data_IF_347133043582
#
_entry.id   IF_347133043582
#
_cell.length_a   1.000
_cell.length_b   1.000
_cell.length_c   1.000
_cell.angle_alpha   90.00
_cell.angle_beta   90.00
_cell.angle_gamma   90.00
#
_symmetry.space_group_name_H-M   'P 1'
#
loop_
_entity.id
_entity.type
_entity.pdbx_description
1 polymer ?
#
# COMPACT_ATOMS: atom_id res chain seq x y z
N UNK A 1 -20.92 -19.82 -5.72
CA UNK A 1 -19.73 -19.33 -6.09
C UNK A 1 -19.65 -19.02 -4.48
N UNK A 2 -18.11 -19.25 -4.15
CA UNK A 2 -17.47 -19.14 -3.05
C UNK A 2 -17.52 -16.98 -3.29
N UNK A 3 -17.16 -17.16 -1.46
CA UNK A 3 -17.31 -15.40 -1.54
C UNK A 3 -16.03 -14.68 -1.85
N UNK A 4 -14.95 -15.14 -2.22
CA UNK A 4 -13.74 -14.94 -2.61
C UNK A 4 -13.54 -13.60 -3.53
N UNK A 5 -14.71 -14.23 -4.37
CA UNK A 5 -15.05 -13.44 -5.68
C UNK A 5 -15.93 -11.95 -5.36
N UNK A 6 -15.98 -11.84 -4.18
CA UNK A 6 -17.06 -10.29 -3.99
C UNK A 6 -16.07 -9.08 -3.32
N UNK A 7 -14.60 -9.00 -3.57
CA UNK A 7 -13.76 -8.34 -3.29
C UNK A 7 -12.21 -8.64 -3.51
N UNK A 8 -12.01 -8.19 -4.56
CA UNK A 8 -10.97 -8.35 -5.64
C UNK A 8 -9.85 -7.36 -5.58
N UNK A 9 -9.05 -7.35 -5.42
CA UNK A 9 -7.52 -6.28 -5.69
C UNK A 9 -7.22 -6.81 -7.20
N UNK A 10 -7.16 -5.84 -8.00
CA UNK A 10 -6.29 -5.89 -9.74
C UNK A 10 -5.23 -5.08 -9.32
N UNK A 11 -4.00 -5.72 -9.18
CA UNK A 11 -2.80 -5.04 -9.44
C UNK A 11 -2.26 -5.23 -10.88
N UNK A 12 -1.71 -3.49 -11.19
CA UNK A 12 -1.23 -3.67 -12.60
C UNK A 12 0.15 -3.05 -12.88
N UNK A 13 0.99 -3.80 -13.24
CA UNK A 13 2.42 -3.19 -13.22
C UNK A 13 2.34 -2.87 -14.98
N UNK A 14 2.93 -1.72 -15.43
CA UNK A 14 3.04 -1.52 -16.91
C UNK A 14 4.84 -1.35 -17.23
N UNK A 15 5.12 -1.71 -18.40
CA UNK A 15 6.24 -0.89 -18.42
C UNK A 15 5.97 -0.02 -19.94
N UNK A 16 6.75 1.33 -20.09
CA UNK A 16 7.09 1.72 -21.36
C UNK A 16 8.02 3.01 -21.67
N UNK A 17 8.61 2.25 -22.71
CA UNK A 17 10.28 2.78 -23.26
C UNK A 17 11.52 2.51 -22.08
N UNK A 18 10.73 1.23 -21.30
CA UNK A 18 12.00 0.67 -20.49
C UNK A 18 11.80 1.27 -18.72
N UNK A 19 10.78 2.29 -18.35
CA UNK A 19 10.22 2.64 -17.04
C UNK A 19 8.96 1.65 -16.70
N UNK A 20 8.80 1.56 -15.76
CA UNK A 20 7.80 0.78 -14.77
C UNK A 20 7.11 1.46 -14.49
N UNK A 21 6.04 1.41 -14.11
CA UNK A 21 4.65 1.90 -13.18
C UNK A 21 3.99 1.31 -12.50
N UNK A 22 3.54 0.99 -11.40
CA UNK A 22 2.47 0.33 -10.67
C UNK A 22 1.26 0.78 -9.84
N UNK A 23 0.32 0.06 -10.29
CA UNK A 23 -1.00 0.88 -9.72
C UNK A 23 -1.97 -0.70 -8.91
N UNK A 24 -2.54 -0.31 -7.69
CA UNK A 24 -3.74 -1.20 -7.60
C UNK A 24 -4.60 -0.86 -7.01
N UNK A 25 -5.97 -1.27 -7.46
CA UNK A 25 -7.37 -0.71 -6.45
C UNK A 25 -7.97 -2.14 -6.33
N UNK A 26 -9.40 -2.04 -5.79
CA UNK A 26 -9.69 -2.98 -4.80
C UNK A 26 -11.06 -3.20 -5.25
N UNK A 27 -11.59 -3.75 -5.96
CA UNK A 27 -13.09 -3.45 -6.95
C UNK A 27 -14.25 -4.92 -5.90
N UNK A 28 -15.48 -3.91 -5.17
CA UNK A 28 -16.32 -4.81 -4.39
C UNK A 28 -17.54 -5.22 -5.53
N UNK A 29 -17.29 -6.92 -5.69
CA UNK A 29 -18.32 -7.13 -6.69
C UNK A 29 -19.55 -7.61 -6.32
N UNK A 30 -20.49 -7.17 -6.29
CA UNK A 30 -21.68 -7.43 -5.27
C UNK A 30 -22.49 -7.17 -3.90
N UNK A 31 -22.77 -7.91 -3.52
CA UNK A 31 -22.71 -7.53 -2.02
C UNK A 31 -21.68 -8.44 -1.13
N UNK A 32 -21.42 -7.49 -0.13
CA UNK A 32 -20.39 -8.06 0.80
C UNK A 32 -21.05 -7.59 2.30
N UNK A 33 -20.04 -7.72 3.27
CA UNK A 33 -20.44 -7.54 4.78
C UNK A 33 -19.81 -5.97 5.04
N UNK A 34 -20.62 -5.14 5.83
CA UNK A 34 -20.32 -4.13 6.28
C UNK A 34 -18.81 -3.77 7.09
N UNK A 35 -17.75 -4.98 7.57
CA UNK A 35 -16.87 -4.84 7.81
C UNK A 35 -15.59 -5.05 6.75
N UNK A 36 -16.36 -5.87 5.91
CA UNK A 36 -15.41 -5.77 4.37
C UNK A 36 -15.45 -4.76 3.57
N UNK A 37 -16.40 -4.10 3.71
CA UNK A 37 -16.57 -2.74 2.94
C UNK A 37 -15.66 -1.84 3.62
N UNK A 38 -15.83 -1.68 4.80
CA UNK A 38 -14.90 -0.78 5.73
C UNK A 38 -13.74 -1.08 6.08
N UNK A 39 -13.26 -2.55 5.53
CA UNK A 39 -11.87 -2.72 4.98
C UNK A 39 -11.06 -2.46 4.45
N UNK A 40 -11.63 -1.97 2.75
CA UNK A 40 -11.23 -1.49 1.48
C UNK A 40 -11.11 -0.16 1.44
N UNK A 41 -12.55 0.58 2.26
CA UNK A 41 -12.82 2.06 2.78
C UNK A 41 -11.36 2.65 3.13
N UNK A 42 -11.14 2.01 4.54
CA UNK A 42 -10.01 2.23 5.49
C UNK A 42 -8.39 2.21 4.54
N UNK A 43 -8.51 1.00 3.44
CA UNK A 43 -7.05 0.89 2.93
C UNK A 43 -6.84 2.00 1.92
N UNK A 44 -8.03 2.65 1.37
CA UNK A 44 -8.13 3.74 0.42
C UNK A 44 -7.67 4.62 1.29
N UNK A 45 -8.31 5.03 2.05
CA UNK A 45 -7.83 6.16 3.17
C UNK A 45 -6.91 5.78 3.48
N UNK A 46 -6.36 4.63 4.19
CA UNK A 46 -4.67 4.54 4.53
C UNK A 46 -3.64 5.49 2.94
N UNK A 47 -3.86 4.82 2.20
CA UNK A 47 -3.47 5.72 0.56
C UNK A 47 -3.60 6.93 0.65
N UNK A 48 -5.07 8.08 0.53
CA UNK A 48 -4.73 9.32 0.57
C UNK A 48 -3.76 9.81 2.08
N UNK A 49 -4.33 9.34 3.40
CA UNK A 49 -3.21 9.56 4.14
C UNK A 49 -1.72 9.52 4.17
N UNK A 50 -1.37 8.44 3.43
CA UNK A 50 0.10 8.39 2.98
C UNK A 50 0.30 9.22 2.35
N UNK A 51 -0.35 9.60 1.53
CA UNK A 51 -0.06 10.62 0.21
C UNK A 51 0.34 12.21 0.55
N UNK A 52 -0.86 12.40 1.73
CA UNK A 52 -0.77 13.73 2.51
C UNK A 52 0.23 13.66 3.76
N UNK A 53 1.21 12.79 4.18
CA UNK A 53 1.94 12.58 5.11
C UNK A 53 3.58 13.09 4.36
N UNK A 54 3.44 12.52 2.70
CA UNK A 54 5.01 12.42 2.35
C UNK A 54 4.83 13.52 2.01
N UNK A 55 6.03 14.91 2.70
CA UNK A 55 6.45 16.16 2.39
C UNK A 55 7.52 16.47 1.18
N UNK A 56 7.68 17.14 0.90
CA UNK A 56 9.27 17.53 0.06
C UNK A 56 9.69 18.19 1.49
N UNK A 57 11.14 17.22 1.80
CA UNK A 57 12.00 16.82 2.85
C UNK A 57 11.52 16.64 4.40
N UNK A 58 10.57 16.13 3.80
CA UNK A 58 9.76 14.98 5.26
C UNK A 58 10.78 13.35 4.99
N UNK A 59 9.96 12.79 6.12
CA UNK A 59 10.80 11.43 5.71
C UNK A 59 9.81 10.62 5.60
N UNK A 60 10.41 9.26 5.20
CA UNK A 60 9.37 7.74 4.77
C UNK A 60 8.56 7.46 5.70
N UNK A 61 9.01 7.33 6.88
CA UNK A 61 8.58 6.98 8.37
C UNK A 61 7.43 7.94 8.15
N UNK A 62 7.38 9.48 8.58
CA UNK A 62 5.76 9.87 8.14
C UNK A 62 5.20 9.58 7.91
N UNK A 63 5.19 9.11 6.61
CA UNK A 63 3.98 7.88 5.49
C UNK A 63 3.66 7.05 6.63
N UNK A 64 4.24 5.98 6.87
CA UNK A 64 4.09 4.93 7.41
C UNK A 64 3.63 5.33 8.88
N UNK A 65 3.59 6.10 10.09
CA UNK A 65 3.10 6.78 10.82
C UNK A 65 1.58 7.06 10.38
N UNK A 66 1.40 7.90 9.68
CA UNK A 66 0.21 8.41 9.12
C UNK A 66 -0.58 7.33 9.35
N UNK A 67 -0.33 6.53 8.23
CA UNK A 67 -0.86 5.29 8.08
C UNK A 67 -0.87 4.26 8.71
N UNK A 68 -0.29 3.65 9.52
CA UNK A 68 -0.52 2.67 11.03
C UNK A 68 -1.68 3.88 12.11
N UNK A 69 -1.01 4.67 12.06
CA UNK A 69 -2.21 5.48 13.25
C UNK A 69 -3.57 5.48 12.75
N UNK A 70 -3.74 5.35 11.34
CA UNK A 70 -5.07 4.93 10.69
C UNK A 70 -6.16 4.42 10.96
N UNK A 71 -4.78 2.98 10.36
CA UNK A 71 -5.28 1.59 10.49
C UNK A 71 -6.06 1.74 12.20
N UNK A 72 -5.34 1.45 12.73
CA UNK A 72 -5.20 1.24 14.29
C UNK A 72 -6.74 2.12 15.02
N UNK A 73 -6.03 2.74 14.71
CA UNK A 73 -7.96 3.99 14.68
C UNK A 73 -9.25 3.36 14.12
N UNK A 74 -9.44 2.57 12.73
CA UNK A 74 -10.16 1.93 12.71
C UNK A 74 -10.53 0.43 12.86
N UNK A 75 -9.39 -0.43 13.97
CA UNK A 75 -9.47 -1.49 14.40
C UNK A 75 -8.83 -2.33 13.12
N UNK A 76 -8.30 -2.25 12.88
CA UNK A 76 -7.18 -2.84 11.69
C UNK A 76 -5.49 -2.42 11.43
N UNK A 77 -5.12 -3.29 11.09
CA UNK A 77 -3.57 -3.74 10.77
C UNK A 77 -2.61 -3.24 9.76
N UNK A 78 -1.76 -3.03 9.89
CA UNK A 78 -1.01 -2.97 8.97
C UNK A 78 0.40 -3.85 8.50
N UNK A 79 0.42 -4.87 7.47
CA UNK A 79 1.50 -5.80 7.09
C UNK A 79 2.56 -4.88 7.38
N UNK A 80 3.37 -5.91 7.63
CA UNK A 80 4.83 -5.88 8.17
C UNK A 80 5.78 -6.02 7.47
N UNK A 81 5.81 -7.42 6.55
CA UNK A 81 6.92 -8.02 5.95
C UNK A 81 6.93 -7.75 4.47
N UNK A 82 5.60 -7.18 3.91
CA UNK A 82 5.80 -5.88 2.42
C UNK A 82 6.03 -4.67 2.89
N UNK A 83 5.92 -4.06 1.85
CA UNK A 83 6.31 -2.34 2.29
C UNK A 83 5.84 -1.77 0.06
N UNK A 84 6.01 -0.65 0.04
CA UNK A 84 6.29 0.18 -1.09
C UNK A 84 7.35 -0.14 -1.32
N UNK A 85 7.89 0.69 -2.98
CA UNK A 85 9.26 0.39 -3.60
C UNK A 85 9.49 1.58 -3.98
N UNK A 86 10.81 1.99 -4.49
CA UNK A 86 11.08 3.00 -5.36
C UNK A 86 10.74 2.28 -6.93
N UNK A 87 10.58 2.63 -8.01
CA UNK A 87 9.92 2.19 -9.34
C UNK A 87 10.42 2.78 -10.57
N UNK A 88 11.02 2.66 -11.78
CA UNK A 88 11.33 3.07 -12.72
C UNK A 88 12.17 2.16 -13.60
N UNK A 89 13.27 2.55 -13.88
CA UNK A 89 14.23 1.58 -14.60
C UNK A 89 14.17 0.09 -14.28
N UNK A 90 14.08 -0.04 -12.73
CA UNK A 90 13.49 -1.20 -12.19
C UNK A 90 12.55 -1.49 -11.28
N UNK A 91 11.89 -2.81 -11.70
CA UNK A 91 10.43 -2.61 -11.40
C UNK A 91 10.23 -2.79 -9.90
N UNK A 92 11.43 -3.37 -9.12
CA UNK A 92 11.52 -2.55 -7.43
C UNK A 92 12.99 -2.26 -6.93
N UNK A 93 12.92 -1.05 -6.78
CA UNK A 93 14.34 -0.30 -6.54
C UNK A 93 14.46 0.63 -5.17
N UNK A 94 15.37 0.71 -4.77
CA UNK A 94 15.40 1.87 -3.45
C UNK A 94 14.66 3.04 -3.56
N UNK A 95 13.54 3.66 -2.60
CA UNK A 95 13.44 3.04 -1.82
C UNK A 95 12.63 2.28 -1.18
N UNK A 96 12.83 1.42 -0.13
CA UNK A 96 11.18 1.07 0.99
C UNK A 96 10.98 1.73 1.80
N UNK A 97 9.79 1.71 1.09
CA UNK A 97 8.36 2.80 1.68
C UNK A 97 7.63 1.47 2.29
N UNK A 98 7.76 1.72 3.91
CA UNK A 98 7.40 0.81 5.09
C UNK A 98 5.85 2.06 5.31
N UNK A 99 4.76 1.10 5.28
CA UNK A 99 3.28 1.46 5.60
C UNK A 99 3.16 1.51 7.24
N UNK A 100 4.30 1.72 8.19
CA UNK A 100 4.11 1.69 9.22
C UNK A 100 5.32 2.23 9.98
N UNK A 101 5.79 2.56 10.94
CA UNK A 101 6.67 3.42 11.72
C UNK A 101 6.62 4.45 12.33
N UNK A 102 7.64 5.16 12.46
CA UNK A 102 8.32 6.20 13.52
C UNK A 102 7.98 7.55 13.00
N UNK A 103 7.22 8.42 12.96
CA UNK A 103 7.45 9.81 12.28
C UNK A 103 8.52 10.32 12.56
N UNK A 104 9.87 10.95 11.28
CA UNK A 104 10.97 11.60 11.48
C UNK A 104 12.19 11.12 11.65
N UNK A 105 11.98 9.01 10.44
CA UNK A 105 12.62 8.29 10.54
C UNK A 105 12.52 8.19 9.41
N UNK A 106 13.62 7.29 8.72
CA UNK A 106 14.04 6.72 7.55
C UNK A 106 14.39 7.91 6.54
N UNK A 107 14.66 7.42 5.23
CA UNK A 107 15.38 8.06 4.27
C UNK A 107 14.32 9.65 3.97
N UNK A 108 15.25 10.57 3.43
CA UNK A 108 14.73 12.02 3.38
C UNK A 108 14.18 11.78 1.49
N UNK A 109 12.83 12.22 1.70
CA UNK A 109 12.09 12.06 0.61
C UNK A 109 12.21 13.68 0.26
N UNK A 110 13.27 13.72 -1.38
CA UNK A 110 13.52 14.41 -2.02
C UNK A 110 13.00 14.47 -3.35
N UNK A 111 13.15 15.79 -3.99
CA UNK A 111 12.40 15.99 -5.45
C UNK A 111 12.97 14.97 -5.99
N UNK A 112 12.18 14.51 -7.56
CA UNK A 112 12.52 13.41 -8.48
C UNK A 112 12.63 12.07 -7.73
N UNK A 113 12.64 11.65 -6.38
CA UNK A 113 12.15 10.65 -6.26
C UNK A 113 10.73 10.22 -7.15
N UNK A 114 10.86 8.60 -7.33
CA UNK A 114 9.52 7.98 -7.95
C UNK A 114 9.57 6.92 -6.85
N UNK A 115 8.39 6.37 -6.34
CA UNK A 115 7.91 5.59 -5.57
C UNK A 115 6.19 4.93 -5.40
N UNK A 116 6.59 3.52 -5.21
CA UNK A 116 4.36 3.33 -4.53
C UNK A 116 4.32 3.17 -2.94
N UNK A 117 2.82 3.95 -2.97
CA UNK A 117 2.38 3.59 -1.74
C UNK A 117 1.37 3.18 -1.57
N UNK A 118 1.43 1.39 -1.32
CA UNK A 118 0.84 0.85 -1.34
C UNK A 118 0.18 -0.20 -0.28
N UNK A 119 -0.30 0.71 0.93
CA UNK A 119 -0.86 -0.06 1.93
C UNK A 119 -1.43 -1.05 2.28
N UNK A 120 -0.99 -2.07 2.88
CA UNK A 120 -1.72 -3.71 3.12
C UNK A 120 -2.20 -3.47 4.44
N UNK A 121 -3.55 -3.47 3.97
CA UNK A 121 -4.45 -3.55 5.60
C UNK A 121 -5.12 -5.23 5.90
N UNK A 122 -4.95 -5.28 6.99
CA UNK A 122 -5.76 -6.44 7.39
C UNK A 122 -6.89 -6.48 8.55
N UNK A 123 -7.42 -7.13 8.28
CA UNK A 123 -9.16 -7.09 9.23
C UNK A 123 -8.47 -7.92 10.84
N UNK A 124 -7.59 -8.00 10.45
CA UNK A 124 -6.68 -8.84 12.06
C UNK A 124 -5.76 -8.29 12.15
N UNK A 125 -4.47 -9.68 12.33
CA UNK A 125 -3.37 -9.36 13.10
C UNK A 125 -2.68 -8.93 12.02
N UNK A 126 -1.13 -7.93 12.38
CA UNK A 126 -0.76 -7.80 10.93
C UNK A 126 0.11 -8.89 9.98
N UNK A 127 0.41 -10.24 10.94
CA UNK A 127 1.29 -11.49 10.59
C UNK A 127 0.61 -12.07 9.10
N UNK A 128 1.72 -12.06 8.55
CA UNK A 128 1.47 -12.99 7.43
C UNK A 128 2.17 -13.88 6.36
N UNK A 129 1.94 -14.83 6.05
CA UNK A 129 3.46 -16.01 5.72
C UNK A 129 3.10 -16.16 4.00
N UNK A 130 4.12 -16.30 3.23
CA UNK A 130 3.97 -17.06 2.02
C UNK A 130 3.15 -18.55 2.22
N UNK A 131 2.58 -19.03 1.39
CA UNK A 131 2.11 -20.36 0.44
C UNK A 131 3.75 -21.16 0.40
N UNK A 132 3.78 -22.33 1.07
CA UNK A 132 4.85 -22.65 0.82
C UNK A 132 4.32 -24.05 -0.84
N UNK A 133 3.10 -24.14 -0.90
CA UNK A 133 2.86 -24.77 -1.99
C UNK A 133 3.40 -24.41 -3.59
N UNK A 134 3.07 -22.99 -3.36
CA UNK A 134 3.18 -21.81 -4.68
C UNK A 134 4.46 -21.37 -4.41
N UNK A 135 4.55 -21.07 -3.13
CA UNK A 135 6.04 -20.16 -2.76
C UNK A 135 5.92 -18.62 -3.84
N UNK A 136 4.64 -18.29 -4.15
CA UNK A 136 4.22 -16.82 -4.25
C UNK A 136 2.46 -16.36 -2.82
N UNK A 137 1.62 -17.09 -3.00
CA UNK A 137 0.40 -16.45 -2.35
C UNK A 137 0.77 -15.96 -0.93
N UNK A 138 0.79 -14.85 -0.69
CA UNK A 138 0.56 -14.10 0.74
C UNK A 138 -0.51 -14.34 0.98
N UNK A 139 -0.76 -15.02 2.36
CA UNK A 139 -1.97 -15.07 3.08
C UNK A 139 -1.68 -14.56 4.59
N UNK A 140 -3.01 -14.15 5.70
CA UNK A 140 -3.13 -13.68 6.63
C UNK A 140 -3.41 -14.74 7.66
N UNK A 141 -2.20 -14.55 8.62
CA UNK A 141 -2.20 -16.03 9.58
C UNK A 141 -3.17 -16.02 10.20
N UNK A 142 -4.03 -15.13 10.32
CA UNK A 142 -5.10 -15.46 10.87
C UNK A 142 -6.81 -15.69 9.98
N UNK A 143 -6.31 -15.90 8.77
CA UNK A 143 -6.86 -16.29 7.78
C UNK A 143 -7.94 -14.93 7.60
N UNK A 144 -8.28 -13.79 8.07
CA UNK A 144 -9.31 -12.81 8.34
C UNK A 144 -9.03 -11.90 7.07
N UNK A 145 -9.98 -11.33 6.34
CA UNK A 145 -9.65 -10.60 4.98
C UNK A 145 -8.43 -8.80 4.81
N UNK A 146 -7.83 -8.96 4.14
CA UNK A 146 -6.90 -7.95 3.81
C UNK A 146 -7.41 -6.70 2.46
N UNK A 147 -6.89 -5.69 2.78
CA UNK A 147 -7.07 -4.85 1.34
C UNK A 147 -5.89 -4.01 1.05
N UNK A 148 -5.68 -3.94 -0.45
CA UNK A 148 -4.77 -2.95 -0.66
C UNK A 148 -5.23 -1.88 -2.04
N UNK A 149 -4.61 -0.71 -1.36
CA UNK A 149 -4.12 0.29 -2.80
C UNK A 149 -3.06 0.61 -3.12
N UNK A 150 -2.66 1.42 -4.10
CA UNK A 150 -1.80 1.54 -4.76
C UNK A 150 -1.45 2.94 -5.99
N UNK A 151 -0.63 3.24 -5.46
CA UNK A 151 -0.13 4.39 -6.87
C UNK A 151 1.72 4.47 -6.88
N UNK A 152 1.84 4.75 -8.00
CA UNK A 152 2.99 5.15 -8.61
C UNK A 152 2.93 6.80 -8.00
N UNK A 153 3.68 7.22 -7.51
CA UNK A 153 4.08 8.52 -7.24
C UNK A 153 5.24 9.29 -7.81
N UNK A 154 5.42 10.60 -8.31
CA UNK A 154 6.82 11.55 -8.26
C UNK A 154 6.98 12.54 -6.57
N UNK A 155 8.05 12.45 -6.10
CA UNK A 155 8.34 13.85 -5.18
C UNK A 155 8.73 14.81 -6.41
N UNK A 156 7.69 15.89 -5.94
CA UNK A 156 8.04 17.25 -6.40
C UNK A 156 8.22 18.21 -5.41
N UNK A 157 8.64 19.56 -5.73
CA UNK A 157 8.94 20.56 -4.70
C UNK A 157 7.87 20.98 -4.46
N UNK A 158 6.40 20.80 -4.79
CA UNK A 158 5.65 21.28 -4.37
C UNK A 158 4.63 20.25 -3.41
N UNK A 159 5.17 19.34 -3.63
CA UNK A 159 4.21 17.71 -2.96
C UNK A 159 4.02 16.33 -3.80
N UNK A 160 3.48 15.29 -3.47
CA UNK A 160 3.10 14.39 -4.47
C UNK A 160 2.89 14.31 -6.15
N UNK A 161 2.73 14.21 -6.85
CA UNK A 161 1.94 14.13 -8.28
C UNK A 161 1.94 12.38 -8.57
N UNK A 162 0.63 12.20 -8.42
CA UNK A 162 0.20 10.58 -8.91
C UNK A 162 0.42 10.25 -10.65
N UNK A 163 1.45 9.76 -10.39
CA UNK A 163 1.61 9.14 -11.94
C UNK A 163 0.86 7.98 -12.79
N UNK A 164 -0.36 7.09 -12.02
CA UNK A 164 -0.89 6.20 -12.21
C UNK A 164 -1.90 7.01 -11.60
N UNK A 165 -3.30 6.73 -13.03
CA UNK A 165 -4.65 6.91 -12.48
C UNK A 165 -5.68 5.85 -13.03
#
# INVERSE_FOLDING_TARGET
ASDVYKRQNVDCTTILDGYYADASRMFIIGKTTPKKEKLVQVARECLEIGMEAAKPFGFIGDIGHAIEKHAKKNGFSVVRDLCGHGVGVEFHEEPDVEHFGKKGTGMLLVPGMVFTIEPMINAGTWEVFIDEEDGWTVVTEDELPSAQWEHTFLMTENGLEILTH
#
